data_IF_775758905443
#
_entry.id   IF_775758905443
#
_cell.length_a   1.000
_cell.length_b   1.000
_cell.length_c   1.000
_cell.angle_alpha   90.00
_cell.angle_beta   90.00
_cell.angle_gamma   90.00
#
_symmetry.space_group_name_H-M   'P 1'
#
loop_
_entity.id
_entity.type
_entity.pdbx_description
1 polymer ?
#
# COMPACT_ATOMS: atom_id res chain seq x y z
N UNK A 1 -6.56 -0.23 -4.75
CA UNK A 1 -8.33 -0.21 -4.80
C UNK A 1 -8.54 0.30 -3.28
N UNK A 2 -9.25 1.13 -3.39
CA UNK A 2 -9.72 1.89 -2.28
C UNK A 2 -9.86 1.25 -0.88
N UNK A 3 -8.93 1.67 0.10
CA UNK A 3 -8.85 0.93 1.53
C UNK A 3 -10.44 0.90 2.10
N UNK A 4 -11.10 0.05 2.48
CA UNK A 4 -12.09 -0.74 3.45
C UNK A 4 -11.84 -0.77 5.04
N UNK A 5 -12.20 0.52 5.37
CA UNK A 5 -11.88 0.71 7.18
C UNK A 5 -12.59 -0.41 7.52
N UNK A 6 -13.94 -0.50 7.52
CA UNK A 6 -15.10 -1.22 8.03
C UNK A 6 -14.37 -2.87 8.09
N UNK A 7 -14.34 -3.02 6.98
CA UNK A 7 -13.10 -4.65 6.88
C UNK A 7 -12.01 -4.87 7.73
N UNK A 8 -11.33 -3.64 7.30
CA UNK A 8 -9.53 -3.56 8.30
C UNK A 8 -10.37 -3.66 9.84
N UNK A 9 -11.18 -2.89 10.25
CA UNK A 9 -11.34 -2.79 11.78
C UNK A 9 -12.41 -4.22 12.41
N UNK A 10 -13.00 -5.10 11.33
CA UNK A 10 -13.47 -5.84 12.11
C UNK A 10 -12.52 -6.91 11.60
N UNK A 11 -11.18 -6.98 10.76
CA UNK A 11 -10.50 -7.96 10.97
C UNK A 11 -9.41 -7.88 11.90
N UNK A 12 -9.18 -6.43 12.30
CA UNK A 12 -8.24 -6.49 13.73
C UNK A 12 -8.60 -7.03 14.89
N UNK A 13 -10.28 -6.75 15.19
CA UNK A 13 -10.77 -7.17 16.42
C UNK A 13 -10.90 -8.60 16.38
N UNK A 14 -10.67 -9.22 14.96
CA UNK A 14 -11.35 -10.90 15.24
C UNK A 14 -9.73 -11.25 15.28
N UNK A 15 -8.70 -10.73 14.68
CA UNK A 15 -7.32 -11.65 14.84
C UNK A 15 -5.87 -11.24 15.53
N UNK A 16 -6.03 -9.85 16.66
CA UNK A 16 -5.32 -9.98 17.21
C UNK A 16 -6.06 -9.21 18.30
N UNK A 17 -5.06 -9.50 19.53
CA UNK A 17 -5.52 -8.58 21.41
C UNK A 17 -4.66 -7.57 21.21
N UNK A 18 -4.09 -6.81 20.31
CA UNK A 18 -3.65 -5.72 20.04
C UNK A 18 -4.24 -4.54 19.12
N UNK A 19 -5.77 -5.23 18.91
CA UNK A 19 -6.25 -4.37 17.71
C UNK A 19 -6.48 -3.05 17.99
N UNK A 20 -6.80 -2.81 19.07
CA UNK A 20 -6.98 -1.24 19.05
C UNK A 20 -5.70 -0.41 19.02
N UNK A 21 -4.44 -0.62 19.33
CA UNK A 21 -3.11 -0.02 19.40
C UNK A 21 -3.00 0.13 17.62
N UNK A 22 -3.20 -1.14 17.06
CA UNK A 22 -2.70 -0.96 15.64
C UNK A 22 -4.13 0.02 14.80
N UNK A 23 -5.64 -0.31 15.21
CA UNK A 23 -6.42 1.06 14.56
C UNK A 23 -5.91 2.07 14.32
N UNK A 24 -5.77 2.50 16.00
CA UNK A 24 -5.21 3.88 16.70
C UNK A 24 -3.80 4.24 15.58
N UNK A 25 -3.03 3.86 14.99
CA UNK A 25 -1.99 4.11 14.08
C UNK A 25 -2.76 4.05 12.18
N UNK A 26 -4.23 3.58 12.14
CA UNK A 26 -4.43 3.23 10.68
C UNK A 26 -5.55 4.56 10.67
N UNK A 27 -6.32 4.88 11.95
CA UNK A 27 -7.78 5.75 11.66
C UNK A 27 -7.59 6.95 10.90
N UNK A 28 -6.40 7.46 11.66
CA UNK A 28 -6.00 9.02 11.24
C UNK A 28 -5.45 9.25 10.02
N UNK A 29 -5.02 8.25 9.49
CA UNK A 29 -3.84 8.42 7.73
C UNK A 29 -5.35 8.92 6.63
N UNK A 30 -5.06 10.08 6.45
CA UNK A 30 -5.77 11.04 4.93
C UNK A 30 -5.29 10.21 4.13
N UNK A 31 -6.09 9.85 3.46
CA UNK A 31 -6.02 9.04 1.84
C UNK A 31 -6.08 9.98 0.78
N UNK A 32 -5.09 9.82 0.09
CA UNK A 32 -4.98 10.98 -1.37
C UNK A 32 -5.38 10.01 -2.30
N UNK A 33 -6.50 9.76 -3.76
CA UNK A 33 -6.02 8.82 -4.51
C UNK A 33 -5.34 9.79 -5.62
N UNK A 34 -4.44 8.95 -6.18
CA UNK A 34 -3.67 9.64 -7.32
C UNK A 34 -3.84 8.67 -8.43
N UNK A 35 -4.04 9.46 -9.63
CA UNK A 35 -4.15 9.06 -10.94
C UNK A 35 -3.32 8.63 -11.90
N UNK A 36 -3.44 7.15 -12.01
CA UNK A 36 -2.22 7.16 -12.89
C UNK A 36 -2.69 6.17 -14.73
N UNK A 37 -2.23 6.25 -15.34
CA UNK A 37 -2.30 5.99 -16.70
C UNK A 37 -3.33 4.84 -16.92
N UNK A 38 -3.53 3.67 -15.78
CA UNK A 38 -4.35 2.48 -15.74
C UNK A 38 -5.63 2.86 -14.65
N UNK A 39 -5.14 2.91 -13.68
CA UNK A 39 -5.90 2.83 -12.56
C UNK A 39 -5.80 3.77 -11.33
N UNK A 40 -6.50 4.52 -10.63
CA UNK A 40 -6.08 5.54 -9.54
C UNK A 40 -5.30 4.01 -8.20
N UNK A 41 -4.66 4.70 -7.65
CA UNK A 41 -4.04 4.28 -6.58
C UNK A 41 -4.02 5.57 -5.30
N UNK A 42 -4.25 4.32 -3.94
CA UNK A 42 -4.77 5.24 -2.66
C UNK A 42 -3.43 5.40 -1.62
N UNK A 43 -2.99 6.30 -1.67
CA UNK A 43 -2.04 6.81 -0.90
C UNK A 43 -2.33 7.51 0.79
N UNK A 44 -1.21 6.71 1.32
CA UNK A 44 -0.81 8.15 2.66
C UNK A 44 0.80 8.26 2.29
N UNK A 45 0.63 9.41 3.24
CA UNK A 45 2.54 9.63 3.35
C UNK A 45 2.80 10.37 4.51
N UNK A 46 3.82 10.84 5.05
CA UNK A 46 4.24 11.36 6.55
C UNK A 46 5.35 12.28 5.84
N UNK A 47 5.46 13.34 6.77
CA UNK A 47 6.83 14.19 6.25
C UNK A 47 7.09 14.86 5.09
N UNK A 48 6.48 14.40 4.32
CA UNK A 48 6.20 15.11 2.62
C UNK A 48 5.23 15.65 1.97
N UNK A 49 5.24 16.59 1.59
CA UNK A 49 4.24 17.19 0.57
C UNK A 49 3.05 16.32 -0.57
N UNK A 50 2.11 16.54 -0.47
CA UNK A 50 1.15 15.50 -1.64
C UNK A 50 2.14 15.70 -3.22
N UNK A 51 2.63 17.03 -3.57
CA UNK A 51 3.06 17.10 -4.75
C UNK A 51 4.70 16.15 -4.97
N UNK A 52 5.26 16.10 -3.44
CA UNK A 52 6.76 15.24 -3.62
C UNK A 52 6.14 13.54 -3.54
N UNK A 53 5.07 13.67 -3.06
CA UNK A 53 4.34 11.83 -2.66
C UNK A 53 4.62 11.46 -4.31
N UNK A 54 3.26 12.21 -5.11
CA UNK A 54 3.27 12.30 -6.87
C UNK A 54 4.42 12.19 -7.40
N UNK A 55 5.45 13.14 -6.81
CA UNK A 55 6.60 13.07 -7.93
C UNK A 55 7.52 11.44 -7.47
N UNK A 56 7.44 11.34 -6.35
CA UNK A 56 8.49 10.15 -5.85
C UNK A 56 7.50 8.41 -6.46
N UNK A 57 6.35 8.32 -6.89
CA UNK A 57 5.34 7.32 -6.81
C UNK A 57 5.78 7.70 -8.55
N UNK A 58 5.58 8.39 -9.22
CA UNK A 58 6.10 8.75 -10.62
C UNK A 58 7.21 8.27 -11.00
N UNK A 59 8.48 8.77 -10.36
CA UNK A 59 10.15 8.22 -10.54
C UNK A 59 10.28 6.98 -10.57
N UNK A 60 9.33 6.26 -9.48
CA UNK A 60 9.86 4.75 -9.18
C UNK A 60 8.68 4.05 -9.67
N UNK A 61 7.46 4.48 -10.54
CA UNK A 61 7.17 3.65 -11.73
C UNK A 61 7.49 3.59 -12.91
N UNK A 62 7.96 2.73 -14.08
CA UNK A 62 8.47 2.52 -14.89
C UNK A 62 7.40 1.64 -15.58
N UNK A 63 6.54 0.54 -15.24
CA UNK A 63 5.95 0.05 -15.12
C UNK A 63 4.55 -0.44 -14.61
N UNK A 64 3.00 -0.24 -15.14
CA UNK A 64 1.84 -0.23 -14.24
C UNK A 64 1.55 0.83 -13.45
N UNK A 65 1.09 0.16 -12.00
CA UNK A 65 0.64 1.39 -11.00
C UNK A 65 1.67 1.25 -9.63
N UNK A 66 2.79 0.21 -9.46
CA UNK A 66 3.18 -0.02 -8.40
C UNK A 66 4.80 0.32 -8.63
N UNK A 67 4.65 1.11 -7.49
CA UNK A 67 6.55 1.60 -7.83
C UNK A 67 7.46 0.29 -8.11
N UNK A 68 8.49 0.16 -9.11
CA UNK A 68 9.33 -0.66 -9.44
C UNK A 68 10.06 -1.76 -7.75
N UNK A 69 10.30 -0.54 -7.16
CA UNK A 69 11.13 -1.16 -5.45
C UNK A 69 9.95 -1.81 -4.85
N UNK A 70 8.76 -1.66 -4.81
CA UNK A 70 7.70 -2.16 -4.45
C UNK A 70 7.45 -3.67 -4.85
N UNK A 71 7.62 -3.32 -6.17
CA UNK A 71 7.43 -4.75 -7.45
C UNK A 71 8.79 -5.87 -6.89
N UNK A 72 9.71 -5.00 -6.88
CA UNK A 72 10.93 -6.27 -6.69
C UNK A 72 11.07 -6.88 -5.06
N UNK A 73 10.50 -5.82 -4.30
CA UNK A 73 10.03 -6.96 -2.70
C UNK A 73 9.32 -7.64 -2.75
N UNK A 74 8.20 -7.23 -3.63
CA UNK A 74 7.14 -8.19 -3.66
C UNK A 74 7.56 -9.94 -4.14
N UNK A 75 8.49 -9.70 -5.73
CA UNK A 75 9.12 -11.12 -5.93
C UNK A 75 9.85 -11.53 -5.12
N UNK A 76 10.43 -11.06 -4.28
CA UNK A 76 12.09 -11.59 -3.20
C UNK A 76 10.73 -12.35 -2.16
N UNK A 77 10.10 -11.50 -1.25
CA UNK A 77 8.70 -12.09 -0.08
C UNK A 77 8.44 -13.67 -0.74
N UNK A 78 7.81 -13.11 -2.14
CA UNK A 78 6.70 -14.27 -2.69
C UNK A 78 8.12 -15.72 -2.40
N UNK A 79 9.11 -15.49 -3.78
CA UNK A 79 9.84 -16.00 -3.79
C UNK A 79 10.47 -16.95 -2.59
N UNK A 80 10.76 -16.21 -1.30
CA UNK A 80 11.32 -16.84 0.31
C UNK A 80 10.18 -17.41 0.61
N UNK A 81 8.96 -16.66 0.37
CA UNK A 81 7.85 -18.01 1.23
C UNK A 81 7.45 -18.99 0.81
N UNK A 82 6.83 -18.97 -0.39
CA UNK A 82 6.69 -19.64 -1.58
C UNK A 82 7.10 -20.59 -2.36
N UNK A 83 8.60 -20.52 -2.12
CA UNK A 83 9.56 -21.09 -3.19
C UNK A 83 9.47 -20.83 -4.85
N UNK A 84 8.69 -19.75 -4.90
CA UNK A 84 8.49 -19.96 -6.26
C UNK A 84 7.66 -17.99 -6.57
N UNK A 85 8.46 -17.50 -7.68
CA UNK A 85 8.01 -16.05 -7.73
C UNK A 85 6.69 -15.87 -8.32
N UNK A 86 5.53 -15.25 -8.12
CA UNK A 86 4.25 -15.49 -9.05
C UNK A 86 4.19 -13.31 -9.49
N UNK A 87 4.18 -13.31 -11.35
CA UNK A 87 4.22 -12.12 -11.58
C UNK A 87 3.35 -10.98 -11.63
N UNK A 88 2.42 -11.38 -10.40
CA UNK A 88 1.19 -10.95 -10.17
C UNK A 88 1.00 -9.53 -8.93
N UNK A 89 1.75 -8.38 -9.08
CA UNK A 89 2.06 -6.76 -8.58
C UNK A 89 1.05 -6.37 -9.43
#
# INVERSE_FOLDING_TARGET
>A
EKPDFETIMSTLRMKFTDWEERWNKIKDNEIFEVETKHKPIYISFRGISLEEAKEIIKISTIRGVIPEPLRVAHMIASGVVRGESYGKA
#
